data_IF_630552262299
#
_entry.id   IF_630552262299
#
_cell.length_a   1.000
_cell.length_b   1.000
_cell.length_c   1.000
_cell.angle_alpha   90.00
_cell.angle_beta   90.00
_cell.angle_gamma   90.00
#
_symmetry.space_group_name_H-M   'P 1'
#
loop_
_entity.id
_entity.type
_entity.pdbx_description
1 polymer ?
#
# COMPACT_ATOMS: atom_id res chain seq x y z
N UNK A 1 14.53 -14.07 -2.41
CA UNK A 1 13.32 -13.78 -1.87
C UNK A 1 12.51 -14.61 -1.00
N UNK A 2 12.07 -13.68 -0.41
CA UNK A 2 10.89 -14.68 0.77
C UNK A 2 9.59 -14.34 0.38
N UNK A 3 8.98 -15.17 -0.32
CA UNK A 3 7.51 -15.10 -0.22
C UNK A 3 6.67 -15.99 0.80
N UNK A 4 5.81 -14.78 1.33
CA UNK A 4 4.53 -15.04 2.21
C UNK A 4 3.22 -14.95 1.80
N UNK A 5 2.47 -16.12 2.02
CA UNK A 5 0.98 -16.43 1.82
C UNK A 5 -0.06 -15.19 2.26
N UNK A 6 -0.54 -14.69 1.96
CA UNK A 6 -1.27 -13.47 2.64
C UNK A 6 -2.73 -13.45 2.95
N UNK A 7 -3.93 -13.60 1.49
CA UNK A 7 -5.31 -13.54 1.18
C UNK A 7 -5.17 -14.59 0.33
N UNK A 8 -6.52 -14.66 -0.31
CA UNK A 8 -7.20 -15.24 -1.44
C UNK A 8 -7.59 -13.98 -1.49
N UNK A 9 -6.97 -14.36 -3.42
CA UNK A 9 -8.02 -13.35 -4.06
C UNK A 9 -9.07 -13.13 -3.93
N UNK A 10 -10.14 -13.38 -3.48
CA UNK A 10 -11.70 -14.13 -3.50
C UNK A 10 -11.71 -13.28 -1.88
N UNK A 11 -10.57 -13.10 -0.80
CA UNK A 11 -10.79 -12.32 0.43
C UNK A 11 -10.54 -10.80 0.22
N UNK A 12 -9.93 -10.83 -0.74
CA UNK A 12 -9.34 -9.32 -1.05
C UNK A 12 -10.79 -8.63 -1.58
N UNK A 13 -10.93 -9.02 -2.12
CA UNK A 13 -12.18 -8.44 -3.25
C UNK A 13 -13.15 -8.28 -2.46
N UNK A 14 -13.82 -9.67 -1.41
CA UNK A 14 -14.29 -9.08 -0.26
C UNK A 14 -14.54 -8.42 0.73
N UNK A 15 -13.14 -7.65 0.58
CA UNK A 15 -12.71 -6.76 1.47
C UNK A 15 -13.09 -5.15 0.61
N UNK A 16 -13.37 -5.04 -0.35
CA UNK A 16 -13.76 -4.23 -1.29
C UNK A 16 -12.24 -3.99 -1.76
N UNK A 17 -11.47 -4.70 -2.46
CA UNK A 17 -10.37 -4.58 -2.88
C UNK A 17 -9.05 -3.94 -2.78
N UNK A 18 -9.24 -3.49 -0.81
CA UNK A 18 -8.26 -3.16 -0.66
C UNK A 18 -8.24 -3.79 1.16
N UNK A 19 -6.78 -3.95 1.38
CA UNK A 19 -6.57 -3.84 3.27
C UNK A 19 -5.23 -3.94 3.73
N UNK A 20 -4.90 -4.11 4.64
CA UNK A 20 -3.44 -3.88 5.42
C UNK A 20 -3.41 -5.26 6.00
N UNK A 21 -2.40 -5.76 6.23
CA UNK A 21 -2.10 -7.21 6.95
C UNK A 21 -0.34 -7.04 7.14
N UNK A 22 -0.05 -7.31 8.64
CA UNK A 22 0.85 -7.77 8.67
C UNK A 22 1.65 -9.00 8.56
N UNK A 23 3.06 -9.36 7.96
CA UNK A 23 3.29 -9.94 7.65
C UNK A 23 4.70 -9.53 7.59
N UNK A 24 5.96 -11.13 8.24
CA UNK A 24 6.72 -11.10 8.56
C UNK A 24 7.91 -9.18 9.07
N UNK A 25 6.87 -8.57 10.29
CA UNK A 25 7.32 -7.63 10.69
C UNK A 25 6.75 -6.49 10.28
N UNK A 26 6.67 -6.69 8.85
CA UNK A 26 5.65 -5.58 8.23
C UNK A 26 4.08 -5.27 8.13
N UNK A 27 4.08 -4.12 8.15
CA UNK A 27 2.60 -4.07 7.64
C UNK A 27 2.48 -3.43 6.57
N UNK A 28 1.85 -4.10 5.81
CA UNK A 28 1.96 -3.96 4.23
C UNK A 28 0.26 -3.46 3.32
N UNK A 29 0.40 -2.59 2.65
CA UNK A 29 -1.03 -2.00 2.11
C UNK A 29 -1.07 -3.15 0.88
N UNK A 30 -2.23 -3.71 0.90
CA UNK A 30 -2.67 -4.67 -0.21
C UNK A 30 -3.68 -4.01 -1.34
N UNK A 31 -3.72 -3.95 -2.64
CA UNK A 31 -4.76 -3.41 -2.98
C UNK A 31 -4.90 -4.60 -4.46
N UNK A 32 -5.94 -4.17 -5.21
CA UNK A 32 -6.25 -4.68 -6.46
C UNK A 32 -7.02 -3.25 -7.24
N UNK A 33 -5.76 -3.24 -8.36
CA UNK A 33 -5.88 -2.07 -9.33
C UNK A 33 -6.46 -2.72 -10.73
N UNK A 34 -6.43 -1.95 -11.68
CA UNK A 34 -6.94 -2.05 -13.22
C UNK A 34 -5.74 -3.14 -13.95
N UNK A 35 -4.66 -2.84 -13.74
CA UNK A 35 -3.92 -3.63 -14.01
C UNK A 35 -3.23 -4.72 -13.38
N UNK A 36 -3.65 -5.42 -11.98
CA UNK A 36 -3.42 -6.20 -11.31
C UNK A 36 -3.18 -5.87 -9.59
N UNK A 37 -2.64 -6.50 -9.42
CA UNK A 37 -2.27 -6.55 -7.49
C UNK A 37 -1.42 -5.33 -7.42
N UNK A 38 -0.85 -4.65 -6.41
CA UNK A 38 -0.34 -4.20 -5.86
C UNK A 38 0.03 -4.47 -3.99
N UNK A 39 1.03 -3.77 -3.68
CA UNK A 39 1.96 -4.22 -2.48
C UNK A 39 2.61 -2.83 -2.21
N UNK A 40 2.46 -2.18 -0.74
CA UNK A 40 3.19 -1.05 -0.27
C UNK A 40 3.10 -1.12 1.14
N UNK A 41 4.38 -0.57 1.55
CA UNK A 41 4.35 -0.12 3.09
C UNK A 41 3.13 0.57 3.68
N UNK A 42 2.46 -0.12 4.45
CA UNK A 42 0.96 0.69 4.83
C UNK A 42 1.42 1.93 5.78
N UNK A 43 2.54 2.61 6.40
CA UNK A 43 2.94 3.19 7.62
C UNK A 43 3.18 4.17 6.80
N UNK A 44 2.38 5.29 7.20
CA UNK A 44 2.31 6.32 6.36
C UNK A 44 4.02 6.98 6.75
N UNK A 45 4.96 7.44 6.11
CA UNK A 45 6.42 7.91 6.42
C UNK A 45 6.18 9.00 6.68
N UNK A 46 5.29 9.97 7.34
CA UNK A 46 5.40 11.30 8.39
C UNK A 46 4.93 11.25 9.59
N UNK A 47 3.79 9.96 9.60
CA UNK A 47 2.97 9.86 11.38
C UNK A 47 2.82 8.52 11.83
N UNK A 48 3.27 7.96 11.36
CA UNK A 48 3.16 6.14 11.23
C UNK A 48 1.73 5.65 11.75
N UNK A 49 0.68 6.41 10.59
CA UNK A 49 -0.89 6.11 10.34
C UNK A 49 -0.73 4.73 9.44
N UNK A 50 -1.69 4.00 9.39
CA UNK A 50 -1.94 3.11 8.29
C UNK A 50 -2.49 3.85 7.38
N UNK A 51 -2.40 3.56 6.13
CA UNK A 51 -3.12 4.00 5.02
C UNK A 51 -4.30 3.65 5.12
N UNK A 52 -5.28 4.23 4.55
CA UNK A 52 -6.57 3.32 4.62
C UNK A 52 -7.67 4.21 3.40
N UNK A 53 -7.33 5.23 3.11
CA UNK A 53 -7.90 5.79 1.65
C UNK A 53 -7.58 5.58 0.06
N UNK A 54 -7.99 4.41 0.08
CA UNK A 54 -7.74 3.65 -1.54
C UNK A 54 -8.65 4.35 -2.63
N UNK A 55 -8.19 5.20 -3.87
CA UNK A 55 -8.73 5.23 -5.15
C UNK A 55 -8.04 4.39 -6.53
N UNK A 56 -9.30 3.51 -6.44
CA UNK A 56 -8.77 2.34 -7.71
C UNK A 56 -8.22 3.00 -9.01
N UNK A 57 -8.95 3.97 -9.41
CA UNK A 57 -8.85 4.96 -10.43
C UNK A 57 -7.60 5.37 -10.56
N UNK A 58 -7.18 5.77 -9.67
CA UNK A 58 -5.62 6.77 -9.92
C UNK A 58 -4.74 5.94 -9.47
N UNK A 59 -5.15 4.84 -9.07
CA UNK A 59 -4.11 3.90 -8.08
C UNK A 59 -3.48 4.89 -7.06
N UNK A 60 -4.09 5.62 -6.31
CA UNK A 60 -3.56 6.22 -5.09
C UNK A 60 -3.93 5.91 -4.04
N UNK A 61 -2.91 6.28 -2.44
CA UNK A 61 -3.78 5.99 -1.54
C UNK A 61 -3.56 6.93 -0.19
N UNK A 62 -4.50 7.37 0.38
CA UNK A 62 -4.37 8.63 1.20
C UNK A 62 -4.19 8.48 2.97
N UNK A 63 -3.19 8.86 3.62
CA UNK A 63 -2.87 8.73 5.20
C UNK A 63 -3.99 9.33 5.59
N UNK A 64 -5.07 8.95 6.70
CA UNK A 64 -6.37 9.28 7.04
C UNK A 64 -6.04 10.53 8.09
N UNK A 65 -4.64 10.40 8.82
CA UNK A 65 -4.19 11.52 10.02
C UNK A 65 -4.48 12.95 9.25
N UNK A 66 -3.29 13.13 8.21
CA UNK A 66 -2.95 14.18 7.78
C UNK A 66 -3.19 14.68 6.71
N UNK A 67 -3.63 13.28 5.56
CA UNK A 67 -4.42 12.96 4.49
C UNK A 67 -2.92 13.47 2.84
N UNK A 68 -2.33 13.02 3.02
CA UNK A 68 -0.83 12.80 2.35
C UNK A 68 -0.91 11.33 1.48
N UNK A 69 -0.48 11.62 0.40
CA UNK A 69 -1.18 11.35 -0.82
C UNK A 69 0.32 10.14 -1.69
N UNK A 70 0.03 9.15 -1.52
CA UNK A 70 0.85 8.61 -1.70
C UNK A 70 0.94 7.55 -3.34
N UNK A 71 1.08 7.42 -4.70
CA UNK A 71 1.05 7.16 -5.66
C UNK A 71 1.70 4.88 -5.16
N UNK A 72 0.61 4.30 -5.66
CA UNK A 72 0.74 2.71 -5.21
C UNK A 72 1.27 1.84 -6.23
N UNK A 73 1.73 2.73 -7.64
CA UNK A 73 2.55 1.91 -8.52
C UNK A 73 3.55 2.26 -8.23
N UNK A 74 4.32 3.67 -7.73
CA UNK A 74 5.77 3.74 -7.73
C UNK A 74 6.12 3.60 -5.86
N UNK A 75 5.38 4.22 -4.85
CA UNK A 75 5.51 4.05 -3.39
C UNK A 75 5.88 5.99 -3.15
N UNK A 76 5.67 6.51 -4.34
CA UNK A 76 5.89 8.44 -4.41
C UNK A 76 5.07 8.87 -3.79
N UNK A 77 5.19 9.81 -2.72
CA UNK A 77 4.27 10.81 -2.07
C UNK A 77 4.20 11.82 -3.37
N UNK A 78 2.71 11.93 -3.57
CA UNK A 78 2.26 13.04 -4.68
C UNK A 78 1.72 13.92 -3.67
N UNK A 79 1.23 13.94 -2.85
CA UNK A 79 0.86 15.14 -1.48
C UNK A 79 1.43 15.23 -0.41
N UNK A 80 1.86 16.63 0.21
CA UNK A 80 2.28 16.14 1.55
C UNK A 80 1.13 15.92 2.92
N UNK A 81 1.17 15.61 3.48
CA UNK A 81 0.18 16.06 4.66
C UNK A 81 0.03 17.23 4.67
N UNK A 82 -1.10 17.97 5.65
CA UNK A 82 -1.37 19.28 5.46
C UNK A 82 -0.46 19.79 6.50
N UNK A 83 -0.38 19.46 7.52
CA UNK A 83 0.71 20.00 8.55
C UNK A 83 1.75 19.95 8.31
N UNK A 84 2.11 19.67 7.05
CA UNK A 84 3.74 19.71 6.84
C UNK A 84 4.01 20.02 5.02
N UNK A 85 3.10 21.29 4.87
CA UNK A 85 3.37 21.05 2.92
C UNK A 85 4.07 21.43 2.36
N UNK A 86 5.13 21.99 3.29
CA UNK A 86 6.88 21.89 1.87
C UNK A 86 7.92 20.10 2.90
N UNK A 87 7.20 19.20 3.05
CA UNK A 87 7.84 18.04 3.01
C UNK A 87 8.59 17.58 1.70
N UNK A 88 9.61 17.08 2.06
CA UNK A 88 9.96 16.96 0.89
C UNK A 88 9.68 15.11 0.55
N UNK A 89 8.84 15.44 -0.90
CA UNK A 89 7.75 14.37 -1.34
C UNK A 89 8.83 13.36 -1.60
N UNK A 90 10.06 13.75 -2.41
CA UNK A 90 11.04 12.72 -2.98
C UNK A 90 11.88 11.71 -1.62
N UNK A 91 12.08 12.24 -0.44
CA UNK A 91 12.10 11.32 0.71
C UNK A 91 11.55 10.78 1.54
N UNK A 92 10.34 10.97 1.56
CA UNK A 92 9.05 10.35 1.99
C UNK A 92 8.18 9.43 1.26
N UNK A 93 8.81 8.77 0.34
CA UNK A 93 7.95 7.83 -0.41
C UNK A 93 8.02 6.14 0.43
N UNK A 94 7.43 5.73 0.36
CA UNK A 94 7.16 3.82 0.81
C UNK A 94 7.84 3.18 -0.18
N UNK A 95 8.08 2.03 0.85
CA UNK A 95 8.08 0.73 -0.20
C UNK A 95 7.60 0.17 -0.61
N UNK A 96 7.96 0.00 -2.06
CA UNK A 96 7.17 -1.39 -2.79
C UNK A 96 7.07 -2.73 -2.68
N UNK A 97 6.19 -3.79 -2.41
CA UNK A 97 6.64 -5.17 -2.26
C UNK A 97 6.21 -5.90 -3.63
N UNK A 98 6.80 -6.64 -3.99
CA UNK A 98 6.28 -7.32 -5.17
C UNK A 98 5.04 -8.42 -4.63
N UNK A 99 4.40 -8.68 -5.51
CA UNK A 99 3.05 -9.03 -4.66
C UNK A 99 2.62 -10.04 -6.02
N UNK A 100 2.09 -11.50 -6.21
CA UNK A 100 1.65 -12.38 -6.71
C UNK A 100 0.57 -12.94 -6.62
N UNK A 101 -0.12 -13.72 -7.54
CA UNK A 101 -1.06 -13.85 -7.51
C UNK A 101 -0.90 -15.53 -7.76
N UNK A 102 -0.67 -16.66 -6.73
CA UNK A 102 -0.39 -17.69 -6.67
C UNK A 102 -1.30 -19.32 -6.38
N UNK A 103 -1.97 -19.49 -7.46
CA UNK A 103 -3.32 -20.42 -7.15
C UNK A 103 -4.63 -19.71 -6.92
N UNK A 104 -4.82 -18.53 -6.96
CA UNK A 104 -5.65 -17.64 -6.23
C UNK A 104 -5.34 -17.00 -4.81
N UNK A 105 -4.27 -17.75 -4.62
CA UNK A 105 -3.68 -17.04 -2.98
C UNK A 105 -2.68 -15.65 -3.44
N UNK A 106 -2.87 -14.62 -2.67
CA UNK A 106 -2.04 -13.44 -2.85
C UNK A 106 -0.44 -14.21 -1.75
N UNK A 107 0.70 -14.03 -2.73
CA UNK A 107 1.83 -13.36 -1.81
C UNK A 107 2.66 -12.27 -1.93
N UNK A 108 3.34 -12.28 -0.99
CA UNK A 108 4.11 -10.70 -1.28
C UNK A 108 6.01 -11.60 -0.72
N UNK A 109 6.65 -10.96 -1.52
CA UNK A 109 7.86 -10.75 -1.23
C UNK A 109 8.17 -9.83 0.04
N UNK A 110 8.93 -10.59 1.13
CA UNK A 110 8.81 -9.34 2.54
C UNK A 110 10.56 -9.48 2.47
N UNK A 111 11.42 -9.78 1.33
CA UNK A 111 12.69 -9.47 1.61
C UNK A 111 12.98 -7.72 1.32
#
# INVERSE_FOLDING_TARGET
MVWKRIVSTKALDNAGGHFSVSVGGNTIFVARGKDGYHAMDAVCSHAKCILGVYNADDLTVRCPCHNAKFDLSTGRMLEPPFVAPNALKDKLGLKLFKIRDNEGFLEVDVE
#
